data_IF_460631887137
#
_entry.id   IF_460631887137
#
_cell.length_a   1.000
_cell.length_b   1.000
_cell.length_c   1.000
_cell.angle_alpha   90.00
_cell.angle_beta   90.00
_cell.angle_gamma   90.00
#
_symmetry.space_group_name_H-M   'P 1'
#
loop_
_entity.id
_entity.type
_entity.pdbx_description
1 polymer ?
#
# COMPACT_ATOMS: atom_id res chain seq x y z
N UNK A 1 -9.10 12.12 -2.55
CA UNK A 1 -9.29 11.39 -1.69
C UNK A 1 -10.08 9.95 -2.89
N UNK A 2 -9.77 9.08 -2.60
CA UNK A 2 -10.56 7.61 -3.21
C UNK A 2 -10.90 6.38 -2.00
N UNK A 3 -10.09 6.60 -0.72
CA UNK A 3 -9.91 6.12 -0.11
C UNK A 3 -10.22 6.16 1.30
N UNK A 4 -11.45 5.19 1.74
CA UNK A 4 -11.66 5.31 3.43
C UNK A 4 -10.21 4.82 4.62
N UNK A 5 -10.73 5.24 6.02
CA UNK A 5 -9.39 4.94 6.81
C UNK A 5 -9.43 3.48 6.49
N UNK A 6 -10.44 2.78 6.65
CA UNK A 6 -10.14 0.76 6.86
C UNK A 6 -9.13 0.63 5.91
N UNK A 7 -9.48 0.94 4.73
CA UNK A 7 -8.54 0.31 3.45
C UNK A 7 -6.87 0.99 3.86
N UNK A 8 -7.28 2.63 4.20
CA UNK A 8 -5.97 2.73 4.22
C UNK A 8 -5.48 2.02 5.52
N UNK A 9 -5.68 1.77 5.92
CA UNK A 9 -4.78 1.30 7.68
C UNK A 9 -4.99 -0.47 7.35
N UNK A 10 -5.47 -1.00 6.48
CA UNK A 10 -5.01 -2.59 6.25
C UNK A 10 -3.50 -2.37 5.24
N UNK A 11 -3.40 -1.32 4.17
CA UNK A 11 -2.89 -1.09 3.52
C UNK A 11 -1.13 -0.63 4.02
N UNK A 12 -1.63 0.49 4.73
CA UNK A 12 0.10 0.62 5.95
C UNK A 12 0.39 -0.15 6.08
N UNK A 13 -0.56 -1.35 7.02
CA UNK A 13 -0.27 -2.40 8.11
C UNK A 13 0.86 -3.54 7.15
N UNK A 14 0.05 -3.94 5.88
CA UNK A 14 0.44 -4.62 4.87
C UNK A 14 1.71 -4.38 4.41
N UNK A 15 1.59 -3.09 4.07
CA UNK A 15 2.75 -2.10 3.31
C UNK A 15 3.87 -2.51 4.18
N UNK A 16 3.90 -1.82 5.42
CA UNK A 16 4.97 -1.49 6.75
C UNK A 16 5.47 -3.37 6.82
N UNK A 17 4.60 -4.29 7.13
CA UNK A 17 4.68 -5.72 7.36
C UNK A 17 5.79 -5.87 6.32
N UNK A 18 5.50 -5.80 5.00
CA UNK A 18 6.33 -6.58 3.95
C UNK A 18 7.95 -5.53 3.74
N UNK A 19 7.62 -4.29 3.99
CA UNK A 19 8.82 -3.65 4.11
C UNK A 19 9.81 -3.94 5.24
N UNK A 20 9.37 -4.63 6.26
CA UNK A 20 10.19 -5.23 7.10
C UNK A 20 10.68 -6.43 7.37
N UNK A 21 9.74 -7.33 6.57
CA UNK A 21 9.90 -8.70 6.45
C UNK A 21 11.36 -8.71 5.65
N UNK A 22 11.30 -7.91 4.53
CA UNK A 22 12.09 -7.74 3.35
C UNK A 22 13.49 -7.42 4.18
N UNK A 23 13.60 -6.60 4.91
CA UNK A 23 14.34 -6.07 5.80
C UNK A 23 15.08 -7.44 6.53
N UNK A 24 14.14 -8.09 7.36
CA UNK A 24 14.44 -9.26 8.26
C UNK A 24 14.67 -10.09 7.86
N UNK A 25 14.33 -10.65 6.14
CA UNK A 25 14.60 -11.80 5.84
C UNK A 25 15.27 -11.47 4.28
N UNK A 26 16.36 -12.36 4.01
CA UNK A 26 17.01 -11.96 2.84
C UNK A 26 16.43 -12.51 1.85
N UNK A 27 15.18 -12.13 1.36
CA UNK A 27 14.30 -12.58 0.17
C UNK A 27 14.75 -12.15 -1.12
N UNK A 28 14.94 -13.03 -2.35
CA UNK A 28 15.44 -13.13 -3.52
C UNK A 28 14.86 -12.23 -4.49
N UNK A 29 13.73 -12.06 -4.23
CA UNK A 29 12.57 -11.11 -4.57
C UNK A 29 12.91 -9.58 -3.66
N UNK A 30 13.63 -9.28 -3.20
CA UNK A 30 14.30 -7.86 -2.32
C UNK A 30 13.61 -6.35 -3.28
N UNK A 31 13.40 -6.56 -4.28
CA UNK A 31 13.42 -4.79 -5.22
C UNK A 31 11.72 -5.23 -5.09
N UNK A 32 11.38 -6.35 -5.79
CA UNK A 32 9.77 -6.18 -6.03
C UNK A 32 8.86 -6.47 -4.34
N UNK A 33 9.44 -6.97 -3.56
CA UNK A 33 8.53 -6.77 -2.49
C UNK A 33 9.06 -5.81 -1.46
N UNK A 34 9.68 -4.77 -1.36
CA UNK A 34 10.38 -3.56 -1.20
C UNK A 34 9.73 -2.32 -2.35
N UNK A 35 9.00 -2.57 -3.40
CA UNK A 35 8.37 -1.32 -4.12
C UNK A 35 6.79 -1.88 -4.20
N UNK A 36 6.93 -2.62 -3.72
CA UNK A 36 5.16 -3.06 -3.44
C UNK A 36 4.76 -2.76 -2.30
N UNK A 37 5.70 -2.89 -0.92
CA UNK A 37 5.65 -2.64 0.08
C UNK A 37 5.75 -0.58 0.76
N UNK A 38 6.56 -0.30 -0.07
CA UNK A 38 6.59 1.22 -0.26
C UNK A 38 5.20 1.41 -1.08
N UNK A 39 5.16 0.99 -2.09
CA UNK A 39 3.58 1.51 -3.31
C UNK A 39 2.70 1.32 -2.44
N UNK A 40 2.02 0.34 -1.04
CA UNK A 40 1.39 0.15 0.32
C UNK A 40 1.93 1.64 1.06
N UNK A 41 2.39 1.71 1.37
CA UNK A 41 2.76 3.01 2.17
C UNK A 41 2.83 3.98 1.65
N UNK A 42 3.31 4.55 0.60
CA UNK A 42 3.04 6.03 -0.01
C UNK A 42 1.67 6.40 -0.60
N UNK A 43 0.80 5.03 -0.95
CA UNK A 43 -0.52 5.08 -1.46
C UNK A 43 -1.71 5.48 -0.19
N UNK A 44 -1.27 5.20 1.08
CA UNK A 44 -2.05 4.55 1.92
C UNK A 44 -1.84 6.43 2.88
N UNK A 45 -0.26 6.90 2.74
CA UNK A 45 -0.16 8.58 3.79
C UNK A 45 -0.70 9.23 2.74
N UNK A 46 -0.84 9.39 1.63
CA UNK A 46 -1.42 10.34 0.46
C UNK A 46 -2.90 10.04 0.34
N UNK A 47 -3.25 8.90 0.76
CA UNK A 47 -4.51 8.19 0.67
C UNK A 47 -5.25 8.22 -0.90
N UNK A 48 -4.22 8.56 -1.61
CA UNK A 48 -4.92 8.49 -3.14
C UNK A 48 -4.15 7.00 -3.89
N UNK A 49 -4.95 6.19 -4.22
CA UNK A 49 -4.67 5.30 -4.82
C UNK A 49 -4.55 5.31 -6.71
N UNK A 50 -3.35 5.57 -7.42
CA UNK A 50 -3.99 5.50 -8.68
C UNK A 50 -5.05 4.75 -9.34
N UNK A 51 -4.41 3.31 -9.18
CA UNK A 51 -4.93 2.31 -9.57
C UNK A 51 -6.53 2.60 -9.20
N UNK A 52 -7.20 2.39 -8.50
CA UNK A 52 -8.31 3.12 -7.87
C UNK A 52 -8.84 4.50 -8.42
N UNK A 53 -8.40 4.73 -8.99
CA UNK A 53 -8.91 6.55 -10.03
C UNK A 53 -8.49 5.98 -11.16
N UNK A 54 -7.96 4.95 -11.55
CA UNK A 54 -7.65 4.46 -13.09
C UNK A 54 -8.85 3.65 -13.55
N UNK A 55 -9.28 2.66 -12.54
CA UNK A 55 -10.84 1.57 -12.63
C UNK A 55 -12.10 2.76 -12.18
N UNK A 56 -11.90 3.94 -12.02
CA UNK A 56 -13.32 4.70 -11.13
C UNK A 56 -13.55 4.31 -10.01
N UNK A 57 -13.09 3.53 -9.08
CA UNK A 57 -13.47 3.20 -8.06
C UNK A 57 -13.17 3.67 -6.69
N UNK A 58 -13.91 3.83 -6.00
CA UNK A 58 -13.70 4.54 -4.72
C UNK A 58 -13.94 3.58 -3.29
N UNK A 59 -13.18 3.66 -2.76
CA UNK A 59 -13.69 3.01 -1.15
C UNK A 59 -14.09 3.88 -0.01
N UNK A 60 -13.95 5.12 -0.24
CA UNK A 60 -14.02 6.52 0.61
C UNK A 60 -16.22 6.60 0.58
N UNK A 61 -16.85 5.93 1.47
CA UNK A 61 -18.33 6.65 1.52
C UNK A 61 -18.43 8.21 1.25
N UNK A 62 -19.33 8.75 0.07
CA UNK A 62 -19.81 9.71 -0.23
C UNK A 62 -20.65 10.49 0.95
#
# INVERSE_FOLDING_TARGET
MNLSITDRLVRVSAGLGMVVVDYAASIDWDIIVIVVGCWGVLTSAFGFCPFYKLMGHSTCPI
#
